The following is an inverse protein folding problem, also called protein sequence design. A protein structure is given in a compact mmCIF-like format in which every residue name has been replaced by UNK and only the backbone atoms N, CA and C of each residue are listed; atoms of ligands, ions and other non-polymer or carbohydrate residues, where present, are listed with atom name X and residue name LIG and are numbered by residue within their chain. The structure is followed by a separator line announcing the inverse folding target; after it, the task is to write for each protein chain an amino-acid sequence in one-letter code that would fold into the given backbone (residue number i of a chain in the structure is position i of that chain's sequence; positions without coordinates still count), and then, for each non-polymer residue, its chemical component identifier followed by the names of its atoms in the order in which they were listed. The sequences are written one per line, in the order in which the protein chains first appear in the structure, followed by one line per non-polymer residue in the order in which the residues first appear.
data_IF_962963790661
#
_entry.id   IF_962963790661
#
_cell.length_a   1.000
_cell.length_b   1.000
_cell.length_c   1.000
_cell.angle_alpha   90.00
_cell.angle_beta   90.00
_cell.angle_gamma   90.00
#
_symmetry.space_group_name_H-M   'P 1'
#
loop_
_entity.id
_entity.type
_entity.pdbx_description
1 polymer ?
#
# COMPACT_ATOMS: atom_id res chain seq x y z
N UNK A 1 7.00 23.19 -7.08
CA UNK A 1 6.60 22.63 -6.51
C UNK A 1 6.27 21.17 -7.84
N UNK A 2 6.37 19.87 -7.20
CA UNK A 2 6.36 18.94 -8.61
C UNK A 2 4.81 17.94 -7.38
N UNK A 3 4.39 17.94 -8.71
CA UNK A 3 2.79 17.17 -8.23
C UNK A 3 2.86 16.04 -9.01
N UNK A 4 2.47 14.55 -8.71
CA UNK A 4 1.55 13.82 -9.20
C UNK A 4 0.28 13.54 -9.38
N UNK A 5 0.05 12.84 -10.59
CA UNK A 5 -1.50 13.10 -10.95
C UNK A 5 -2.07 11.55 -11.22
N UNK A 6 -2.48 10.64 -10.50
CA UNK A 6 -2.92 9.37 -11.25
C UNK A 6 -4.51 9.31 -11.82
N UNK A 7 -4.04 9.35 -13.21
CA UNK A 7 -5.34 9.22 -14.05
C UNK A 7 -6.11 8.16 -13.59
N UNK A 8 -7.67 8.12 -14.32
CA UNK A 8 -8.03 6.75 -14.36
C UNK A 8 -8.39 6.63 -15.53
N UNK A 9 -8.46 5.10 -15.74
CA UNK A 9 -8.88 4.86 -17.32
C UNK A 9 -10.34 4.37 -17.19
N UNK A 10 -10.93 4.59 -18.43
CA UNK A 10 -12.57 4.85 -18.38
C UNK A 10 -13.02 3.55 -18.62
N UNK A 11 -13.22 2.86 -16.97
CA UNK A 11 -14.01 1.98 -16.95
C UNK A 11 -14.84 1.80 -15.33
N UNK A 12 -15.90 1.06 -14.88
CA UNK A 12 -16.46 0.83 -14.02
C UNK A 12 -16.04 0.47 -13.00
N UNK A 13 -14.60 -0.57 -12.98
CA UNK A 13 -13.95 -0.93 -11.84
C UNK A 13 -12.25 0.35 -12.20
N UNK A 14 -12.22 0.51 -12.65
CA UNK A 14 -10.99 1.45 -12.32
C UNK A 14 -11.80 2.78 -11.71
N UNK A 15 -12.90 3.39 -11.90
CA UNK A 15 -13.09 4.38 -11.45
C UNK A 15 -13.67 3.85 -9.54
N UNK A 16 -14.24 2.67 -9.10
CA UNK A 16 -14.44 1.94 -8.36
C UNK A 16 -13.38 2.06 -7.60
N UNK A 17 -12.52 1.49 -7.87
CA UNK A 17 -10.60 1.19 -7.05
C UNK A 17 -10.28 2.84 -7.28
N UNK A 18 -10.48 3.51 -8.04
CA UNK A 18 -9.92 4.73 -7.55
C UNK A 18 -10.94 5.79 -6.20
N UNK A 19 -12.08 5.64 -6.22
CA UNK A 19 -12.80 5.89 -5.15
C UNK A 19 -12.95 5.30 -3.71
N UNK A 20 -12.44 4.15 -4.16
CA UNK A 20 -11.60 2.95 -2.66
C UNK A 20 -10.61 3.78 -2.09
N UNK A 21 -9.44 4.33 -3.02
CA UNK A 21 -8.21 4.79 -2.66
C UNK A 21 -8.18 5.86 -2.16
N UNK A 22 -9.11 6.86 -2.54
CA UNK A 22 -9.57 8.16 -1.60
C UNK A 22 -10.04 7.79 -0.98
N UNK A 23 -10.95 7.08 -0.62
CA UNK A 23 -11.57 6.81 0.78
C UNK A 23 -10.75 6.41 1.97
N UNK A 24 -9.89 5.30 1.41
CA UNK A 24 -8.77 4.46 2.29
C UNK A 24 -7.78 5.78 3.13
N UNK A 25 -6.92 6.85 1.57
CA UNK A 25 -6.27 8.14 2.53
C UNK A 25 -7.30 8.84 3.70
N UNK A 26 -8.48 9.21 2.93
CA UNK A 26 -9.16 10.45 3.74
C UNK A 26 -9.46 9.49 5.75
N UNK A 27 -9.66 8.00 5.14
CA UNK A 27 -9.49 7.60 6.51
C UNK A 27 -8.07 7.16 7.52
N UNK A 28 -7.11 6.78 6.62
CA UNK A 28 -5.69 6.52 7.19
C UNK A 28 -5.29 7.89 7.78
N UNK A 29 -5.82 9.44 6.94
CA UNK A 29 -5.76 10.94 7.69
C UNK A 29 -5.79 11.61 9.20
N UNK A 30 -6.95 10.28 9.16
CA UNK A 30 -7.82 10.89 10.39
C UNK A 30 -7.45 10.08 12.01
N UNK A 31 -6.48 9.18 11.20
CA UNK A 31 -5.80 8.24 12.61
C UNK A 31 -4.32 9.27 12.38
N UNK A 32 -3.90 9.24 11.35
CA UNK A 32 -2.89 10.10 11.26
C UNK A 32 -2.66 11.47 11.89
N UNK A 33 -1.94 11.65 12.96
CA UNK A 33 -1.42 13.30 13.12
C UNK A 33 -0.61 13.85 12.46
N UNK A 34 0.15 13.25 11.36
CA UNK A 34 1.19 14.11 10.66
C UNK A 34 1.88 13.18 9.52
N UNK A 35 1.67 13.98 8.54
CA UNK A 35 1.85 13.83 7.03
C UNK A 35 1.15 12.14 6.66
N UNK A 36 -0.30 12.58 5.92
CA UNK A 36 0.01 12.18 4.63
C UNK A 36 -0.44 12.82 3.27
N UNK A 37 1.17 13.33 3.19
CA UNK A 37 0.90 14.94 2.39
C UNK A 37 2.41 14.50 1.50
N UNK A 38 2.14 14.14 -0.07
CA UNK A 38 2.99 14.19 -0.32
C UNK A 38 3.80 13.20 -1.60
N UNK A 39 3.60 12.91 -2.27
CA UNK A 39 4.28 12.67 -4.09
C UNK A 39 5.78 11.71 -3.79
N UNK A 40 5.98 10.93 -5.09
CA UNK A 40 7.58 9.65 -4.76
C UNK A 40 7.84 10.31 -6.29
N UNK A 41 8.88 9.44 -6.54
CA UNK A 41 9.57 8.73 -7.21
C UNK A 41 10.15 6.98 -7.13
N UNK A 42 10.19 6.50 -7.92
CA UNK A 42 10.44 4.46 -8.07
C UNK A 42 12.16 5.00 -7.43
N UNK A 43 12.25 3.19 -7.05
CA UNK A 43 13.43 2.83 -6.80
C UNK A 43 14.96 3.23 -6.80
N UNK A 44 15.46 3.36 -5.72
CA UNK A 44 17.17 4.02 -5.54
C UNK A 44 17.57 3.33 -7.08
N UNK A 45 18.49 4.42 -7.91
CA UNK A 45 19.26 3.57 -8.98
C UNK A 45 20.02 2.22 -8.80
N UNK A 46 21.30 3.13 -7.63
CA UNK A 46 22.39 2.46 -7.32
C UNK A 46 22.24 1.53 -6.29
N UNK A 47 21.49 1.10 -5.09
CA UNK A 47 21.67 0.35 -4.39
C UNK A 47 20.67 -0.83 -4.46
N UNK A 48 19.69 -0.69 -4.90
CA UNK A 48 18.40 -1.41 -4.92
C UNK A 48 18.20 -2.14 -3.39
N UNK A 49 18.64 -1.93 -2.25
CA UNK A 49 18.57 -1.83 -0.96
C UNK A 49 17.91 -0.81 -0.37
N UNK A 50 17.08 -1.11 0.72
CA UNK A 50 16.24 -0.51 1.64
C UNK A 50 17.00 0.13 2.49
N UNK A 51 17.60 1.57 2.96
CA UNK A 51 18.34 1.53 4.12
C UNK A 51 17.43 1.93 5.25
N UNK A 52 18.11 1.44 6.14
CA UNK A 52 17.03 1.81 7.83
C UNK A 52 16.71 2.58 7.80
N UNK A 53 16.82 3.69 7.67
CA UNK A 53 16.03 5.08 8.18
C UNK A 53 14.84 4.84 7.15
N UNK A 54 15.02 4.06 5.78
CA UNK A 54 13.86 4.16 4.97
C UNK A 54 12.75 3.41 5.14
N UNK A 55 13.46 2.03 5.94
CA UNK A 55 12.55 0.89 6.34
C UNK A 55 11.66 1.47 7.31
N UNK A 56 12.44 2.37 8.43
CA UNK A 56 11.51 3.07 9.47
C UNK A 56 10.86 3.71 8.38
N UNK A 57 10.59 4.73 7.75
CA UNK A 57 9.50 5.57 7.57
C UNK A 57 8.19 4.52 7.19
N UNK A 58 8.64 3.61 6.28
CA UNK A 58 7.58 2.56 5.38
C UNK A 58 7.03 2.03 6.80
N UNK A 59 7.39 1.59 7.55
CA UNK A 59 6.55 0.96 8.94
C UNK A 59 5.27 1.66 9.64
N UNK A 60 6.10 3.30 9.79
CA UNK A 60 5.30 4.07 9.96
C UNK A 60 3.93 4.57 9.07
N UNK A 61 4.27 4.23 7.70
CA UNK A 61 3.25 4.38 7.01
C UNK A 61 2.22 2.75 6.82
N UNK A 62 3.08 2.11 6.84
CA UNK A 62 2.00 0.91 7.05
C UNK A 62 1.52 0.61 8.52
N UNK A 63 1.86 0.84 9.32
CA UNK A 63 1.34 1.24 10.95
C UNK A 63 0.22 2.24 10.76
N UNK A 64 0.54 3.37 10.01
CA UNK A 64 -1.25 4.20 10.11
C UNK A 64 -2.20 3.12 8.94
N UNK A 65 -2.18 2.62 8.01
CA UNK A 65 -3.39 2.17 7.55
C UNK A 65 -3.42 1.20 8.63
N UNK A 66 -2.33 -0.02 9.01
CA UNK A 66 -3.60 -1.20 9.86
C UNK A 66 -4.53 -0.07 10.90
N UNK A 67 -4.50 0.52 11.71
CA UNK A 67 -4.15 1.59 12.80
C UNK A 67 -5.82 1.92 12.20
N UNK A 68 -5.57 2.11 10.96
CA UNK A 68 -7.17 2.46 10.49
C UNK A 68 -7.68 1.84 10.10
N UNK A 69 -7.51 0.49 10.17
CA UNK A 69 -8.33 -0.80 10.30
C UNK A 69 -8.48 -1.32 9.18
N UNK A 70 -7.63 -0.99 7.93
CA UNK A 70 -7.70 -1.27 6.82
C UNK A 70 -6.05 -2.00 5.92
N UNK A 71 -6.00 -2.44 5.28
CA UNK A 71 -5.46 -3.75 4.68
C UNK A 71 -5.07 -3.80 3.30
N UNK A 72 -4.14 -3.53 2.76
CA UNK A 72 -3.38 -3.06 1.50
C UNK A 72 -3.83 -3.89 0.52
N UNK A 73 -3.80 -5.11 0.53
CA UNK A 73 -3.36 -6.17 -0.41
C UNK A 73 -2.87 -6.47 -1.82
N UNK A 74 -2.42 -5.34 -1.91
CA UNK A 74 -1.48 -5.36 -3.10
C UNK A 74 -0.14 -4.83 -2.78
N UNK A 75 0.47 -5.31 -1.52
CA UNK A 75 1.74 -4.37 -1.12
C UNK A 75 2.80 -5.42 -1.81
N UNK A 76 3.73 -4.25 -2.83
CA UNK A 76 5.06 -4.88 -3.48
C UNK A 76 5.79 -3.70 -3.41
N UNK A 77 7.07 -3.85 -4.04
CA UNK A 77 8.21 -3.04 -3.84
C UNK A 77 8.14 -1.55 -4.92
N UNK A 78 7.40 -2.35 -6.32
CA UNK A 78 6.27 -1.42 -6.72
C UNK A 78 5.49 -0.48 -6.37
N UNK A 79 4.57 -0.77 -5.26
CA UNK A 79 3.92 0.50 -4.67
C UNK A 79 4.28 0.75 -3.40
N UNK A 80 5.59 0.93 -3.32
CA UNK A 80 6.64 1.88 -2.18
C UNK A 80 6.93 3.29 -3.10
N UNK A 81 6.62 3.95 -3.02
CA UNK A 81 7.51 5.64 -3.16
C UNK A 81 8.57 6.12 -2.05
N UNK A 82 9.57 6.46 -3.06
CA UNK A 82 10.63 6.74 -2.00
C UNK A 82 11.03 8.26 -2.52
N UNK A 83 10.22 9.28 -1.20
CA UNK A 83 10.48 10.68 -1.23
C UNK A 83 11.63 11.22 -0.98
N UNK A 84 11.91 12.37 -0.81
CA UNK A 84 12.84 13.25 -0.33
C UNK A 84 13.24 13.03 1.09
N UNK A 85 14.26 13.26 1.90
CA UNK A 85 14.33 13.46 3.24
C UNK A 85 13.98 11.87 3.73
N UNK A 86 14.56 10.99 3.06
CA UNK A 86 14.61 9.75 3.71
C UNK A 86 13.17 9.09 4.30
N UNK A 87 12.41 9.51 3.53
CA UNK A 87 10.72 9.28 3.63
C UNK A 87 10.36 8.17 2.31
N UNK A 88 9.83 7.22 2.96
CA UNK A 88 9.17 6.74 1.94
C UNK A 88 7.55 6.19 2.44
N UNK A 89 7.11 5.80 1.48
CA UNK A 89 5.75 5.84 1.41
C UNK A 89 4.84 4.42 0.76
N UNK A 90 3.76 4.18 1.40
CA UNK A 90 2.92 2.86 0.76
C UNK A 90 1.85 3.71 -0.36
N UNK A 91 2.09 3.21 -1.44
CA UNK A 91 0.92 3.84 -2.46
C UNK A 91 0.39 3.06 -2.59
N UNK A 92 -1.14 3.45 -3.33
CA UNK A 92 -2.00 2.66 -4.34
C UNK A 92 -2.91 1.71 -3.16
N UNK A 93 -3.82 2.22 -2.94
CA UNK A 93 -5.04 1.74 -1.92
C UNK A 93 -6.55 1.56 -2.47
N UNK A 94 -5.76 1.12 -4.20
CA UNK A 94 -7.60 1.47 -4.61
C UNK A 94 -7.97 -0.43 -4.45
N UNK A 95 -6.95 -0.96 -3.94
CA UNK A 95 -7.59 -2.64 -3.53
C UNK A 95 -7.90 -2.46 -1.64
N UNK A 96 -7.50 -1.23 -1.29
CA UNK A 96 -7.58 -1.23 0.13
C UNK A 96 -9.16 -1.76 0.67
N UNK A 97 -9.28 -2.54 1.59
CA UNK A 97 -10.26 -2.98 2.46
C UNK A 97 -10.43 -3.07 3.92
N UNK A 98 -11.45 -3.35 4.57
CA UNK A 98 -11.37 -3.98 6.18
C UNK A 98 -10.87 -4.83 6.17
N UNK A 99 -10.45 -5.04 7.20
CA UNK A 99 -9.07 -6.22 8.03
C UNK A 99 -10.15 -7.60 8.24
N UNK A 100 -9.88 -8.47 7.83
CA UNK A 100 -10.79 -10.19 7.77
C UNK A 100 -12.00 -9.38 6.45
N UNK A 101 -12.02 -8.26 5.80
CA UNK A 101 -13.28 -8.29 4.95
C UNK A 101 -13.39 -9.35 3.48
N UNK A 102 -14.60 -9.71 4.16
CA UNK A 102 -14.33 -11.06 2.51
C UNK A 102 -14.99 -10.40 1.53
N UNK A 103 -13.97 -10.77 0.66
CA UNK A 103 -14.47 -9.80 -0.33
C UNK A 103 -14.47 -11.08 -2.06
N UNK A 104 -16.13 -11.08 -2.34
CA UNK A 104 -16.22 -12.28 -3.64
C UNK A 104 -15.52 -11.74 -4.45
N UNK A 105 -14.62 -12.75 -4.85
CA UNK A 105 -13.90 -12.58 -6.69
C UNK A 105 -12.87 -12.90 -7.18
N UNK A 106 -12.13 -12.53 -7.80
CA UNK A 106 -10.92 -12.73 -8.52
C UNK A 106 -10.15 -11.91 -7.34
N UNK A 107 -8.82 -13.12 -6.89
CA UNK A 107 -7.51 -12.77 -5.87
C UNK A 107 -6.44 -11.15 -6.80
N UNK A 108 -6.74 -10.38 -6.24
CA UNK A 108 -6.23 -9.39 -6.77
C UNK A 108 -4.69 -9.60 -6.34
N UNK A 109 -3.83 -8.67 -7.00
CA UNK A 109 -2.35 -8.18 -6.69
C UNK A 109 -1.16 -9.31 -7.01
N UNK A 110 0.07 -8.93 -6.55
CA UNK A 110 1.04 -9.52 -7.64
C UNK A 110 1.51 -10.68 -6.79
N UNK A 111 1.42 -11.68 -7.47
CA UNK A 111 1.45 -13.13 -6.69
C UNK A 111 2.44 -13.32 -5.66
N UNK A 112 4.31 -13.10 -6.37
CA UNK A 112 5.26 -13.37 -5.53
C UNK A 112 4.98 -12.97 -3.89
N UNK A 113 4.10 -11.89 -3.93
CA UNK A 113 4.05 -11.32 -2.25
C UNK A 113 2.61 -12.17 -1.75
N UNK A 114 2.08 -12.60 -2.20
CA UNK A 114 0.61 -13.22 -1.63
C UNK A 114 1.04 -14.02 -0.28
N UNK A 115 0.27 -13.97 0.99
CA UNK A 115 0.59 -14.94 2.22
C UNK A 115 -0.09 -16.01 1.76
N UNK A 116 0.41 -17.15 2.24
CA UNK A 116 -0.16 -18.81 1.70
C UNK A 116 -1.50 -19.06 2.42
N UNK A 117 -2.02 -18.04 3.06
CA UNK A 117 -3.84 -18.16 3.58
C UNK A 117 -4.60 -17.57 2.17
N UNK A 118 -3.38 -16.60 1.77
CA UNK A 118 -4.67 -15.85 0.64
C UNK A 118 -4.11 -16.89 -1.17
N UNK A 119 -3.56 -17.61 -0.97
CA UNK A 119 -3.27 -18.77 -1.84
C UNK A 119 -4.48 -19.80 -1.89
N UNK A 120 -5.07 -20.11 -0.27
CA UNK A 120 -6.57 -20.73 0.03
C UNK A 120 -7.73 -19.97 -0.49
N UNK A 121 -7.48 -18.35 -0.62
CA UNK A 121 -8.60 -17.46 -0.85
C UNK A 121 -9.55 -17.59 0.46
N UNK A 122 -8.12 -16.99 1.27
CA UNK A 122 -9.16 -16.93 2.45
C UNK A 122 -9.08 -15.01 2.55
N UNK A 123 -9.69 -14.56 3.20
CA UNK A 123 -9.94 -13.15 3.14
C UNK A 123 -8.66 -12.35 3.80
N UNK A 124 -7.83 -11.21 3.27
CA UNK A 124 -7.17 -10.44 3.47
C UNK A 124 -7.12 -10.35 5.21
N UNK A 125 -5.83 -10.10 5.14
CA UNK A 125 -5.83 -9.68 6.90
C UNK A 125 -4.95 -8.81 6.93
N UNK A 126 -4.75 -7.91 8.41
CA UNK A 126 -3.22 -6.96 8.13
C UNK A 126 -1.85 -8.25 8.34
N UNK A 127 -2.64 -9.51 8.77
CA UNK A 127 -1.39 -10.75 9.00
C UNK A 127 -1.14 -10.92 7.77
N UNK A 128 -1.93 -10.97 6.64
CA UNK A 128 -1.50 -10.89 5.04
C UNK A 128 -0.30 -9.68 4.50
N UNK A 129 -0.72 -9.09 4.87
CA UNK A 129 0.46 -7.66 4.54
C UNK A 129 1.29 -7.76 5.33
N UNK A 130 1.26 -8.28 6.28
CA UNK A 130 2.94 -7.97 7.21
C UNK A 130 3.62 -9.69 6.63
N UNK A 131 3.18 -10.52 5.98
CA UNK A 131 3.68 -11.33 4.98
C UNK A 131 4.43 -10.39 3.46
N UNK A 132 3.55 -9.81 2.94
CA UNK A 132 3.87 -8.84 2.34
C UNK A 132 4.93 -8.17 2.33
N UNK A 133 4.98 -7.03 3.51
CA UNK A 133 6.26 -6.39 3.91
C UNK A 133 7.31 -6.99 4.30
N UNK A 134 7.20 -8.73 4.50
CA UNK A 134 8.47 -9.44 4.47
C UNK A 134 9.02 -9.94 3.87
N UNK A 135 8.64 -10.36 2.43
CA UNK A 135 8.89 -10.43 0.82
C UNK A 135 9.63 -9.30 0.44
N UNK A 136 9.13 -8.06 0.39
CA UNK A 136 10.01 -6.85 0.11
C UNK A 136 11.45 -6.54 1.09
N UNK A 137 11.42 -6.93 2.95
CA UNK A 137 12.65 -6.54 2.89
C UNK A 137 13.94 -7.89 2.83
N UNK A 138 13.45 -9.26 2.07
CA UNK A 138 14.16 -9.87 1.48
C UNK A 138 15.15 -9.83 0.06
#
# INVERSE_FOLDING_TARGET
MWVALKSVEKGEEGVKEFLEEIKAMHQCRKVNLGSLDRYGVTRHPDTKKISNDRLWSLTIDFRSLHRSGLVHRDLHSGNVLFGDNRRNFVADLGLACKDGQNITGEIKGVLPYFAPEIHCRQPHTKASDIYSFGIIMC
#
